data_IF_628399003622
#
_entry.id   IF_628399003622
#
_cell.length_a   1.000
_cell.length_b   1.000
_cell.length_c   1.000
_cell.angle_alpha   90.00
_cell.angle_beta   90.00
_cell.angle_gamma   90.00
#
_symmetry.space_group_name_H-M   'P 1'
#
loop_
_entity.id
_entity.type
_entity.pdbx_description
1 polymer ?
#
# COMPACT_ATOMS: atom_id res chain seq x y z
N UNK A 1 -12.15 7.50 24.06
CA UNK A 1 -11.60 5.67 24.44
C UNK A 1 -13.25 5.51 24.59
N UNK A 2 -13.89 4.04 23.97
CA UNK A 2 -15.15 3.52 24.08
C UNK A 2 -15.48 3.06 25.84
N UNK A 3 -16.80 3.73 25.86
CA UNK A 3 -17.34 2.64 27.36
C UNK A 3 -16.87 1.39 27.63
N UNK A 4 -16.38 0.73 28.68
CA UNK A 4 -15.90 -0.51 28.84
C UNK A 4 -17.27 -1.27 28.82
N UNK A 5 -17.16 -2.85 28.08
CA UNK A 5 -18.29 -3.62 27.83
C UNK A 5 -17.88 -4.50 29.35
N UNK A 6 -19.06 -4.28 30.30
CA UNK A 6 -19.46 -5.19 31.24
C UNK A 6 -20.55 -6.22 31.38
N UNK A 7 -19.94 -7.54 31.42
CA UNK A 7 -20.52 -8.36 31.84
C UNK A 7 -21.38 -8.89 33.16
N UNK A 8 -21.89 -10.03 33.18
CA UNK A 8 -22.00 -10.36 34.50
C UNK A 8 -20.70 -10.58 35.27
N UNK A 9 -19.76 -11.49 34.41
CA UNK A 9 -18.69 -12.41 35.27
C UNK A 9 -17.43 -10.83 34.88
N UNK A 10 -17.17 -10.45 33.43
CA UNK A 10 -15.51 -9.92 33.25
C UNK A 10 -16.62 -8.39 32.52
N UNK A 11 -15.60 -7.48 32.76
CA UNK A 11 -14.95 -5.64 32.37
C UNK A 11 -14.11 -6.07 31.30
N UNK A 12 -14.58 -5.45 30.19
CA UNK A 12 -13.87 -5.88 29.27
C UNK A 12 -13.28 -4.11 28.58
N UNK A 13 -11.91 -4.55 28.59
CA UNK A 13 -12.01 -2.68 27.66
C UNK A 13 -10.86 -2.71 27.17
N UNK A 14 -10.94 -1.70 25.76
CA UNK A 14 -9.99 -2.03 24.54
C UNK A 14 -8.86 -0.92 25.09
N UNK A 15 -7.98 -1.42 25.32
CA UNK A 15 -6.62 -0.58 25.65
C UNK A 15 -6.02 0.23 24.11
N UNK A 16 -5.76 -0.57 23.24
CA UNK A 16 -6.14 -0.02 21.59
C UNK A 16 -6.11 -0.77 20.81
N UNK A 17 -5.97 0.67 19.48
CA UNK A 17 -6.89 -0.12 18.22
C UNK A 17 -5.68 0.15 17.20
N UNK A 18 -5.00 -0.63 16.51
CA UNK A 18 -3.98 0.10 15.41
C UNK A 18 -5.30 -0.87 14.13
N UNK A 19 -5.34 0.20 13.04
CA UNK A 19 -5.70 -0.01 12.29
C UNK A 19 -4.44 -0.43 10.91
N UNK A 20 -4.28 -1.10 10.05
CA UNK A 20 -3.66 -1.68 9.09
C UNK A 20 -4.56 -1.43 7.99
N UNK A 21 -4.18 -1.68 6.52
CA UNK A 21 -4.49 -1.63 5.39
C UNK A 21 -5.40 -3.07 5.33
N UNK A 22 -5.42 -4.25 5.45
CA UNK A 22 -6.48 -4.98 5.78
C UNK A 22 -6.95 -6.17 6.93
N UNK A 23 -6.43 -5.40 8.21
CA UNK A 23 -6.82 -6.11 9.57
C UNK A 23 -6.60 -4.82 10.29
N UNK A 24 -6.80 -5.65 11.55
CA UNK A 24 -7.30 -4.18 12.60
C UNK A 24 -6.98 -5.19 14.11
N UNK A 25 -5.51 -4.89 14.38
CA UNK A 25 -5.10 -5.69 16.11
C UNK A 25 -5.63 -4.30 17.38
N UNK A 26 -6.65 -5.26 17.95
CA UNK A 26 -6.85 -4.75 19.28
C UNK A 26 -6.40 -5.62 20.45
N UNK A 27 -5.77 -4.21 21.31
CA UNK A 27 -5.31 -5.17 22.71
C UNK A 27 -6.82 -4.56 23.84
N UNK A 28 -7.19 -5.89 24.50
CA UNK A 28 -8.48 -6.29 25.41
C UNK A 28 -7.81 -6.23 26.61
N UNK A 29 -8.14 -5.49 27.47
CA UNK A 29 -7.96 -6.15 28.83
C UNK A 29 -9.05 -6.89 29.45
N UNK A 30 -9.12 -8.33 29.90
CA UNK A 30 -10.16 -8.88 30.32
C UNK A 30 -10.25 -9.25 32.08
N UNK A 31 -10.86 -8.67 32.41
CA UNK A 31 -10.73 -8.59 34.18
C UNK A 31 -11.72 -9.35 34.78
N UNK A 32 -11.65 -10.36 35.71
CA UNK A 32 -12.64 -10.82 36.12
C UNK A 32 -13.21 -9.64 37.03
N UNK A 33 -14.70 -10.04 37.77
CA UNK A 33 -15.45 -9.10 38.58
C UNK A 33 -15.43 -9.63 39.85
N UNK A 34 -14.81 -10.52 39.97
CA UNK A 34 -15.21 -11.62 41.36
C UNK A 34 -13.61 -11.68 41.93
N UNK A 35 -13.08 -11.96 41.27
CA UNK A 35 -11.41 -12.57 41.34
C UNK A 35 -10.18 -11.23 40.92
N UNK A 36 -9.39 -11.05 41.41
CA UNK A 36 -8.71 -10.44 41.24
C UNK A 36 -7.29 -10.79 40.01
N UNK A 37 -8.21 -11.29 38.78
CA UNK A 37 -7.48 -12.03 37.81
C UNK A 37 -7.59 -11.14 36.56
N UNK A 38 -7.03 -10.92 36.05
CA UNK A 38 -6.93 -9.84 34.37
C UNK A 38 -5.97 -10.84 33.62
N UNK A 39 -6.51 -10.98 32.24
CA UNK A 39 -5.57 -11.16 30.98
C UNK A 39 -5.79 -9.98 29.76
N UNK A 40 -4.69 -9.88 29.11
CA UNK A 40 -4.35 -8.83 27.93
C UNK A 40 -4.75 -10.22 27.08
N UNK A 41 -5.76 -9.56 26.14
CA UNK A 41 -6.30 -10.45 24.76
C UNK A 41 -5.94 -8.94 23.68
N UNK A 42 -4.99 -10.17 22.60
CA UNK A 42 -4.87 -9.72 21.26
C UNK A 42 -5.74 -10.35 20.19
N UNK A 43 -6.68 -9.06 19.83
CA UNK A 43 -7.70 -9.69 18.52
C UNK A 43 -6.93 -9.16 17.18
N UNK A 44 -7.34 -10.05 16.32
CA UNK A 44 -6.61 -10.17 15.09
C UNK A 44 -7.90 -9.95 14.36
N UNK A 45 -8.25 -9.11 13.76
CA UNK A 45 -9.07 -9.06 12.98
C UNK A 45 -9.05 -8.66 11.47
N UNK A 46 -8.91 -9.55 10.32
CA UNK A 46 -8.78 -9.43 9.03
C UNK A 46 -10.49 -8.49 8.77
N UNK A 47 -10.10 -7.62 8.23
CA UNK A 47 -11.33 -6.56 7.35
C UNK A 47 -11.79 -6.70 6.38
N UNK A 48 -10.96 -7.77 5.00
CA UNK A 48 -10.79 -7.77 3.85
C UNK A 48 -10.97 -8.85 3.49
N UNK A 49 -11.76 -9.69 3.97
CA UNK A 49 -12.39 -11.15 3.59
C UNK A 49 -13.60 -10.58 2.89
N UNK A 50 -13.63 -11.04 1.12
CA UNK A 50 -15.10 -10.78 0.78
C UNK A 50 -15.80 -11.80 1.03
N UNK A 51 -17.56 -11.46 1.31
CA UNK A 51 -18.26 -12.23 1.46
C UNK A 51 -18.55 -13.72 0.43
N UNK A 52 -18.60 -13.45 -0.88
CA UNK A 52 -18.57 -14.49 -1.40
C UNK A 52 -17.12 -14.89 -2.63
N UNK A 53 -15.99 -14.44 -1.76
CA UNK A 53 -14.57 -14.74 -2.65
C UNK A 53 -13.68 -15.16 -1.64
N UNK A 54 -12.41 -15.32 -2.40
CA UNK A 54 -11.31 -15.29 -1.19
C UNK A 54 -10.64 -14.13 -0.82
N UNK A 55 -9.79 -14.21 -0.30
CA UNK A 55 -9.05 -12.48 0.24
C UNK A 55 -7.95 -12.40 -1.04
N UNK A 56 -7.66 -11.78 -0.62
CA UNK A 56 -5.93 -11.42 -1.38
C UNK A 56 -5.08 -12.37 -0.56
N UNK A 57 -4.31 -13.21 -1.64
CA UNK A 57 -3.57 -14.37 -1.01
C UNK A 57 -2.13 -13.71 -0.20
N UNK A 58 -1.66 -12.97 -0.83
CA UNK A 58 -0.04 -12.02 0.09
C UNK A 58 -0.95 -11.45 0.93
N UNK A 59 -2.10 -10.39 1.20
CA UNK A 59 -2.53 -10.26 2.15
C UNK A 59 -2.83 -11.23 3.39
N UNK A 60 -3.41 -12.06 2.98
CA UNK A 60 -3.77 -13.33 3.89
C UNK A 60 -2.57 -13.96 4.70
N UNK A 61 -1.48 -14.15 4.00
CA UNK A 61 0.21 -14.61 4.34
C UNK A 61 0.72 -13.28 5.28
N UNK A 62 0.49 -12.27 4.40
CA UNK A 62 0.93 -11.08 5.93
C UNK A 62 0.41 -11.24 7.17
N UNK A 63 -1.35 -11.28 6.95
CA UNK A 63 -1.78 -11.27 8.33
C UNK A 63 -1.24 -12.03 9.46
N UNK A 64 -1.29 -13.40 9.01
CA UNK A 64 -0.64 -14.99 9.43
C UNK A 64 0.87 -14.26 9.97
N UNK A 65 1.86 -14.17 9.29
CA UNK A 65 3.13 -13.59 9.35
C UNK A 65 2.71 -12.77 10.49
N UNK A 66 2.18 -11.40 10.81
CA UNK A 66 1.85 -10.52 11.89
C UNK A 66 1.08 -11.28 13.04
N UNK A 67 0.23 -12.24 12.82
CA UNK A 67 -0.27 -12.92 13.61
C UNK A 67 0.86 -13.96 14.71
N UNK A 68 1.73 -14.38 13.91
CA UNK A 68 2.79 -14.94 14.66
C UNK A 68 3.48 -15.03 15.42
N UNK A 69 4.12 -13.44 14.74
CA UNK A 69 5.03 -12.63 15.77
C UNK A 69 4.89 -12.20 16.67
N UNK A 70 3.49 -12.07 16.98
CA UNK A 70 2.48 -11.08 18.22
C UNK A 70 1.95 -12.23 18.79
N UNK A 71 1.77 -13.53 18.93
CA UNK A 71 1.35 -14.46 19.39
C UNK A 71 1.92 -14.96 20.84
N UNK A 72 1.81 -14.42 21.84
CA UNK A 72 1.89 -14.96 23.34
C UNK A 72 2.61 -16.45 23.23
N UNK A 73 4.06 -16.92 23.28
CA UNK A 73 3.72 -18.24 23.95
C UNK A 73 2.52 -18.56 25.35
N UNK A 74 1.66 -17.88 25.81
CA UNK A 74 0.67 -18.52 26.71
C UNK A 74 0.35 -19.94 25.86
N UNK A 75 -0.02 -20.86 27.21
CA UNK A 75 -0.55 -22.32 27.37
C UNK A 75 -1.95 -22.55 27.16
N UNK A 76 -2.52 -21.30 26.24
CA UNK A 76 -3.89 -21.79 25.68
C UNK A 76 -3.89 -21.81 23.88
N UNK A 77 -4.80 -22.07 23.56
CA UNK A 77 -5.53 -22.27 22.12
C UNK A 77 -6.05 -21.13 21.73
N UNK A 78 -5.12 -20.95 20.37
CA UNK A 78 -5.30 -19.60 19.25
C UNK A 78 -7.35 -19.99 19.05
N UNK A 79 -7.98 -18.99 19.62
CA UNK A 79 -9.62 -18.58 19.42
C UNK A 79 -9.88 -18.20 17.87
N UNK A 80 -10.24 -19.25 16.90
CA UNK A 80 -10.15 -18.61 15.56
C UNK A 80 -11.80 -18.77 15.40
N UNK A 81 -12.47 -17.61 14.45
CA UNK A 81 -14.05 -17.13 14.80
C UNK A 81 -14.14 -16.77 13.07
N UNK A 82 -15.09 -16.87 12.85
CA UNK A 82 -15.62 -16.17 11.17
C UNK A 82 -17.17 -16.20 11.98
N UNK A 83 -18.16 -16.49 10.99
CA UNK A 83 -19.50 -16.75 11.21
C UNK A 83 -19.76 -18.01 11.52
N UNK A 84 -19.50 -18.72 10.67
CA UNK A 84 -20.34 -19.90 10.96
C UNK A 84 -18.94 -21.06 11.50
N UNK A 85 -17.77 -20.46 11.26
CA UNK A 85 -16.65 -21.25 12.17
C UNK A 85 -16.26 -22.18 11.26
N UNK A 86 -16.47 -22.21 10.27
CA UNK A 86 -16.05 -23.15 9.38
C UNK A 86 -15.13 -23.13 8.22
N UNK A 87 -15.68 -22.01 7.16
CA UNK A 87 -14.75 -21.11 6.09
C UNK A 87 -13.63 -20.67 6.31
N UNK A 88 -13.81 -19.45 6.50
CA UNK A 88 -12.60 -18.59 6.40
C UNK A 88 -11.82 -19.05 7.79
N UNK A 89 -12.51 -19.49 9.05
CA UNK A 89 -11.58 -20.08 10.33
C UNK A 89 -11.12 -21.55 10.05
N UNK A 90 -11.33 -22.36 8.70
CA UNK A 90 -10.63 -23.16 8.36
C UNK A 90 -9.82 -23.19 7.79
N UNK A 91 -9.90 -22.23 6.87
CA UNK A 91 -8.70 -21.73 5.91
C UNK A 91 -7.62 -21.06 6.82
N UNK A 92 -7.48 -20.00 7.72
CA UNK A 92 -6.72 -19.71 8.90
C UNK A 92 -6.24 -20.87 9.54
N UNK A 93 -6.71 -21.90 10.06
CA UNK A 93 -6.11 -22.91 11.02
C UNK A 93 -5.50 -23.71 9.73
N UNK A 94 -5.58 -24.19 9.32
CA UNK A 94 -5.37 -24.88 7.74
C UNK A 94 -3.71 -24.30 7.54
N UNK A 95 -3.65 -23.02 6.86
CA UNK A 95 -2.71 -22.60 6.71
C UNK A 95 -1.80 -22.32 8.05
N UNK A 96 -2.03 -21.79 8.98
CA UNK A 96 -1.12 -21.78 10.09
C UNK A 96 -0.56 -23.24 10.55
N UNK A 97 -1.02 -24.00 10.54
CA UNK A 97 -0.51 -25.62 10.74
C UNK A 97 0.29 -26.23 9.37
N UNK A 98 -0.10 -26.23 8.25
CA UNK A 98 0.58 -26.64 6.76
C UNK A 98 1.82 -25.22 6.51
N UNK A 99 1.84 -24.50 7.35
CA UNK A 99 3.04 -23.14 7.40
C UNK A 99 3.81 -23.93 8.24
N UNK A 100 3.59 -24.07 9.44
CA UNK A 100 4.67 -24.67 10.52
C UNK A 100 4.88 -26.36 10.35
N UNK A 101 4.23 -27.39 9.55
CA UNK A 101 4.80 -28.29 8.95
C UNK A 101 5.53 -28.31 8.19
N UNK A 102 5.14 -27.69 6.93
CA UNK A 102 6.15 -27.16 5.81
C UNK A 102 7.73 -26.18 6.42
N UNK A 103 7.51 -26.05 7.21
CA UNK A 103 9.25 -25.46 7.88
C UNK A 103 9.91 -26.66 8.52
N UNK A 104 9.43 -27.53 9.11
CA UNK A 104 9.81 -28.59 9.97
C UNK A 104 10.03 -29.77 8.77
N UNK A 105 8.75 -29.51 8.16
CA UNK A 105 8.74 -31.15 7.65
C UNK A 105 8.87 -30.49 5.89
N UNK A 106 9.91 -31.43 5.01
CA UNK A 106 10.35 -30.54 3.25
C UNK A 106 8.45 -30.97 2.47
N UNK A 107 7.69 -31.86 3.07
CA UNK A 107 6.32 -32.11 2.74
C UNK A 107 4.94 -31.62 3.12
N UNK A 108 3.83 -31.13 2.99
CA UNK A 108 2.68 -31.24 3.34
C UNK A 108 1.69 -31.82 2.53
N UNK A 109 0.92 -32.12 3.56
CA UNK A 109 -0.45 -32.77 2.84
C UNK A 109 -2.04 -31.42 3.44
N UNK A 110 -2.18 -30.92 2.64
CA UNK A 110 -3.11 -30.09 2.29
C UNK A 110 -5.16 -30.79 2.21
N UNK A 111 -4.72 -32.23 1.84
CA UNK A 111 -6.26 -32.61 1.48
C UNK A 111 -5.96 -33.18 2.69
N UNK A 112 -5.23 -34.17 3.38
CA UNK A 112 -4.95 -35.06 4.99
C UNK A 112 -5.53 -33.81 5.60
N UNK A 113 -4.95 -32.78 5.88
CA UNK A 113 -5.28 -32.19 6.74
C UNK A 113 -6.47 -31.12 6.68
N UNK A 114 -6.82 -30.82 5.69
CA UNK A 114 -8.30 -30.66 5.83
C UNK A 114 -9.14 -31.85 6.07
N UNK A 115 -9.13 -32.85 5.52
CA UNK A 115 -9.65 -34.25 6.20
C UNK A 115 -10.17 -34.21 7.77
N UNK A 116 -8.49 -34.21 8.50
CA UNK A 116 -8.82 -34.27 9.82
C UNK A 116 -8.97 -33.17 9.89
N UNK A 117 -8.96 -31.74 9.98
CA UNK A 117 -10.14 -30.74 10.24
C UNK A 117 -11.73 -31.31 10.44
N UNK A 118 -12.31 -31.86 8.92
CA UNK A 118 -13.95 -32.22 8.73
C UNK A 118 -13.80 -32.83 10.13
N UNK A 119 -13.37 -33.74 10.36
CA UNK A 119 -13.27 -34.97 11.43
C UNK A 119 -13.62 -34.12 12.59
N UNK A 120 -13.05 -33.45 12.86
CA UNK A 120 -13.15 -32.43 14.14
C UNK A 120 -14.42 -31.42 14.17
N UNK A 121 -14.45 -31.23 13.09
CA UNK A 121 -15.65 -29.92 13.05
C UNK A 121 -16.00 -30.18 11.22
N UNK A 122 -17.29 -29.98 11.08
CA UNK A 122 -17.83 -30.34 9.84
C UNK A 122 -17.37 -28.77 8.67
N UNK A 123 -17.38 -29.51 7.39
CA UNK A 123 -17.09 -28.20 6.93
C UNK A 123 -15.95 -27.20 6.51
N UNK A 124 -14.85 -27.79 7.11
CA UNK A 124 -13.42 -27.02 7.56
C UNK A 124 -13.11 -26.63 6.28
N UNK A 125 -12.74 -25.36 5.89
CA UNK A 125 -12.87 -25.02 4.42
C UNK A 125 -13.63 -25.24 3.46
N UNK A 126 -14.44 -24.19 3.64
CA UNK A 126 -15.85 -24.90 3.30
C UNK A 126 -16.35 -25.11 1.68
N UNK A 127 -15.45 -23.89 0.48
CA UNK A 127 -15.63 -24.13 -0.51
C UNK A 127 -14.15 -24.05 -1.30
N UNK A 128 -14.51 -24.45 -2.98
CA UNK A 128 -13.55 -25.12 -3.80
C UNK A 128 -12.41 -23.75 -4.14
N UNK A 129 -13.27 -22.53 -3.64
CA UNK A 129 -12.27 -21.13 -3.84
C UNK A 129 -11.12 -20.98 -2.40
N UNK A 130 -12.12 -21.18 -1.17
CA UNK A 130 -11.29 -21.54 -0.60
C UNK A 130 -9.74 -22.26 -0.11
N UNK A 131 -10.21 -23.74 -0.76
CA UNK A 131 -8.77 -24.63 -0.93
C UNK A 131 -8.40 -24.25 -2.04
N UNK A 132 -8.87 -23.72 -3.40
CA UNK A 132 -7.74 -23.02 -3.65
C UNK A 132 -6.59 -21.85 -3.31
N UNK A 133 -7.31 -20.85 -1.96
CA UNK A 133 -6.52 -19.72 -1.74
C UNK A 133 -5.83 -20.31 -0.85
N UNK A 134 -5.68 -21.39 -0.19
CA UNK A 134 -5.11 -22.17 0.60
C UNK A 134 -3.52 -22.20 -0.01
N UNK A 135 -4.12 -22.87 -1.19
CA UNK A 135 -2.80 -23.94 -1.80
C UNK A 135 -1.88 -22.85 -1.86
N UNK A 136 -2.79 -21.88 -2.80
CA UNK A 136 -1.69 -20.38 -3.04
C UNK A 136 -1.22 -20.03 -2.17
N UNK A 137 -1.71 -19.21 -0.82
CA UNK A 137 -1.34 -18.82 0.81
C UNK A 137 0.09 -19.56 0.92
N UNK A 138 0.00 -20.85 0.75
CA UNK A 138 0.79 -22.04 1.40
C UNK A 138 1.91 -21.79 0.08
N UNK A 139 1.79 -21.94 -1.44
CA UNK A 139 3.01 -21.43 -1.87
C UNK A 139 3.46 -19.95 -2.04
N UNK A 140 2.54 -18.99 -1.63
CA UNK A 140 3.75 -17.46 -1.02
C UNK A 140 4.07 -17.97 -0.21
N UNK A 141 3.75 -18.05 1.35
CA UNK A 141 4.02 -18.13 2.78
C UNK A 141 5.40 -18.77 2.39
N UNK A 142 5.62 -20.46 1.89
CA UNK A 142 6.55 -21.39 2.01
C UNK A 142 7.53 -20.68 1.34
N UNK A 143 7.44 -19.85 0.19
CA UNK A 143 8.54 -19.22 -0.61
C UNK A 143 8.88 -17.66 -0.29
N UNK A 144 8.03 -17.09 0.94
CA UNK A 144 8.20 -16.21 1.61
C UNK A 144 10.04 -15.74 2.18
N UNK A 145 10.81 -15.27 1.52
CA UNK A 145 12.13 -14.74 2.85
C UNK A 145 12.10 -14.35 3.65
N UNK A 146 13.60 -14.27 4.25
CA UNK A 146 13.28 -13.97 6.04
C UNK A 146 13.61 -12.60 5.33
N UNK A 147 12.90 -11.70 5.05
CA UNK A 147 13.48 -9.82 5.07
C UNK A 147 12.55 -9.03 5.71
N UNK A 148 12.16 -9.29 6.75
CA UNK A 148 11.94 -8.25 7.81
C UNK A 148 13.46 -7.58 8.89
N UNK A 149 13.72 -6.82 8.83
CA UNK A 149 14.77 -6.09 9.81
C UNK A 149 14.12 -5.25 10.40
N UNK A 150 14.45 -5.31 12.02
CA UNK A 150 14.31 -4.20 12.60
C UNK A 150 14.95 -2.93 12.46
N UNK A 151 14.12 -1.66 12.91
CA UNK A 151 14.92 -0.47 12.60
C UNK A 151 16.09 -0.56 12.91
N UNK A 152 16.95 -1.08 14.15
CA UNK A 152 18.21 -0.97 14.76
C UNK A 152 18.79 -1.83 13.59
N UNK A 153 18.82 -2.93 13.38
CA UNK A 153 19.65 -4.17 12.31
C UNK A 153 19.67 -3.37 11.20
N UNK A 154 18.67 -2.95 10.41
CA UNK A 154 18.57 -2.10 9.36
C UNK A 154 19.48 -0.49 9.43
N UNK A 155 19.46 0.07 10.19
CA UNK A 155 20.64 1.24 10.52
C UNK A 155 21.96 0.60 10.78
N UNK A 156 21.89 -0.65 11.66
CA UNK A 156 23.50 -1.40 11.63
C UNK A 156 24.48 -1.70 10.50
N UNK A 157 22.92 -2.22 9.71
CA UNK A 157 23.69 -2.88 8.18
C UNK A 157 24.58 -2.33 7.70
N UNK A 158 25.82 -2.42 7.61
CA UNK A 158 26.74 -2.06 6.47
C UNK A 158 26.12 -2.69 4.90
N UNK A 159 26.15 -2.07 4.23
CA UNK A 159 26.80 -2.61 2.60
C UNK A 159 27.70 -3.53 3.14
N UNK A 160 27.13 -5.08 2.77
CA UNK A 160 28.45 -6.01 3.24
C UNK A 160 29.63 -6.03 2.33
N UNK A 161 30.81 -5.32 3.04
CA UNK A 161 32.12 -5.55 1.86
C UNK A 161 32.00 -5.79 0.87
N UNK A 162 31.78 -4.51 -0.06
CA UNK A 162 32.04 -4.85 -1.30
C UNK A 162 32.63 -6.17 -2.11
N UNK A 163 34.06 -6.37 -1.51
CA UNK A 163 35.48 -6.93 -1.47
C UNK A 163 35.18 -8.14 -1.02
N UNK A 164 33.84 -9.18 -0.24
CA UNK A 164 33.64 -10.55 -0.01
C UNK A 164 32.74 -11.37 -0.79
N UNK A 165 31.50 -10.43 -0.84
CA UNK A 165 30.76 -11.58 -1.75
C UNK A 165 30.25 -10.92 -2.73
N UNK A 166 30.19 -11.60 -3.85
CA UNK A 166 29.64 -11.42 -5.51
C UNK A 166 28.32 -10.57 -5.55
N UNK A 167 28.41 -9.08 -6.19
CA UNK A 167 26.81 -8.67 -6.21
C UNK A 167 25.53 -9.24 -6.28
N UNK A 168 25.83 -10.58 -7.02
CA UNK A 168 24.90 -11.13 -7.26
C UNK A 168 24.12 -12.50 -6.10
N UNK A 169 25.16 -12.29 -4.97
CA UNK A 169 24.97 -13.07 -3.98
C UNK A 169 24.68 -12.67 -2.55
N UNK A 170 24.29 -11.04 -2.41
CA UNK A 170 23.80 -10.16 -1.56
C UNK A 170 22.20 -10.40 -1.16
N UNK A 171 21.90 -10.59 0.31
CA UNK A 171 20.60 -10.93 0.76
C UNK A 171 19.38 -10.38 -0.32
N UNK A 172 19.68 -8.70 -0.60
CA UNK A 172 19.12 -8.32 -1.44
C UNK A 172 19.03 -8.86 -2.81
N UNK A 173 19.86 -8.85 -3.67
CA UNK A 173 19.85 -9.63 -4.85
C UNK A 173 19.39 -10.77 -4.73
N UNK A 174 18.95 -12.00 -4.00
CA UNK A 174 17.85 -12.69 -3.55
C UNK A 174 16.95 -12.52 -3.22
N UNK A 175 16.51 -11.26 -2.40
CA UNK A 175 15.05 -11.15 -2.48
C UNK A 175 14.61 -10.45 -3.60
N UNK A 176 15.60 -9.86 -4.42
CA UNK A 176 15.09 -9.38 -5.36
C UNK A 176 14.81 -10.49 -6.62
N UNK A 177 15.91 -11.01 -6.73
CA UNK A 177 15.41 -12.08 -7.91
C UNK A 177 14.07 -12.89 -7.62
N UNK A 178 13.89 -13.27 -6.17
CA UNK A 178 12.74 -14.09 -5.74
C UNK A 178 11.67 -13.41 -5.69
N UNK A 179 11.53 -12.04 -6.11
CA UNK A 179 10.32 -11.06 -6.65
C UNK A 179 9.99 -11.25 -7.58
N UNK A 180 11.02 -11.45 -8.64
CA UNK A 180 11.01 -11.91 -10.23
C UNK A 180 10.36 -12.85 -10.72
N UNK A 181 10.49 -14.04 -9.46
CA UNK A 181 10.07 -15.43 -9.91
C UNK A 181 8.81 -15.30 -9.68
N UNK A 182 8.46 -14.73 -8.49
CA UNK A 182 6.56 -14.17 -8.16
C UNK A 182 5.83 -13.77 -8.74
N UNK A 183 6.78 -12.71 -9.32
CA UNK A 183 5.77 -11.53 -9.84
C UNK A 183 5.27 -12.27 -11.39
N UNK A 184 6.59 -13.13 -12.28
CA UNK A 184 6.34 -13.82 -13.48
C UNK A 184 5.16 -14.81 -13.04
N UNK A 185 5.24 -15.38 -11.96
CA UNK A 185 3.66 -16.47 -11.69
C UNK A 185 2.66 -15.96 -11.42
N UNK A 186 2.55 -14.34 -10.93
CA UNK A 186 1.73 -13.94 -10.46
C UNK A 186 0.73 -12.95 -12.09
N UNK A 187 1.54 -12.23 -12.53
CA UNK A 187 1.49 -11.53 -14.15
C UNK A 187 0.75 -12.34 -15.29
N UNK A 188 0.73 -13.87 -15.09
CA UNK A 188 -0.14 -14.57 -15.64
C UNK A 188 -1.66 -14.56 -15.23
N UNK A 189 -2.06 -14.26 -13.82
CA UNK A 189 -3.22 -14.61 -13.36
C UNK A 189 -3.85 -13.52 -13.32
N UNK A 190 -3.14 -12.12 -13.75
CA UNK A 190 -3.67 -11.25 -14.24
C UNK A 190 -4.88 -10.56 -15.82
N UNK A 191 -5.75 -10.60 -15.37
CA UNK A 191 -6.69 -10.21 -16.67
C UNK A 191 -6.61 -8.52 -17.15
N UNK A 192 -6.32 -8.30 -18.70
CA UNK A 192 -6.19 -6.68 -18.95
C UNK A 192 -7.77 -6.36 -19.64
N UNK A 193 -8.89 -7.06 -19.62
CA UNK A 193 -9.74 -7.01 -20.87
C UNK A 193 -10.16 -5.71 -20.69
N UNK A 194 -10.60 -4.93 -19.72
CA UNK A 194 -10.86 -3.42 -19.83
C UNK A 194 -9.97 -2.70 -20.69
N UNK A 195 -8.54 -2.76 -20.19
CA UNK A 195 -7.64 -1.90 -20.86
C UNK A 195 -6.90 -2.74 -21.95
N UNK A 196 -7.40 -3.34 -22.47
CA UNK A 196 -7.04 -4.07 -24.39
C UNK A 196 -8.13 -3.75 -24.76
N UNK A 197 -9.82 -3.44 -24.49
CA UNK A 197 -10.70 -3.31 -25.25
C UNK A 197 -10.07 -2.11 -26.80
N UNK A 198 -11.34 -2.28 -27.77
CA UNK A 198 -10.80 -1.37 -28.82
C UNK A 198 -10.98 -0.07 -28.03
N UNK A 199 -11.78 0.90 -27.78
CA UNK A 199 -12.38 2.19 -27.52
C UNK A 199 -11.44 2.42 -26.00
N UNK A 200 -10.64 1.46 -25.35
CA UNK A 200 -9.83 2.04 -24.46
C UNK A 200 -8.12 1.81 -24.62
N UNK A 201 -7.77 1.34 -25.98
CA UNK A 201 -6.39 1.45 -26.04
C UNK A 201 -5.70 2.35 -26.19
N UNK A 202 -6.04 3.37 -26.96
CA UNK A 202 -5.29 4.97 -27.03
C UNK A 202 -5.72 5.81 -25.90
N UNK A 203 -6.18 4.95 -24.83
CA UNK A 203 -6.11 5.87 -23.44
C UNK A 203 -4.77 5.45 -22.92
N UNK A 204 -3.95 4.26 -23.23
CA UNK A 204 -2.98 3.77 -22.85
C UNK A 204 -1.22 4.35 -23.57
N UNK A 205 -0.68 5.02 -22.51
CA UNK A 205 0.52 5.37 -23.12
C UNK A 205 1.40 4.33 -23.79
N UNK A 206 1.55 3.76 -22.93
CA UNK A 206 2.23 2.05 -23.42
C UNK A 206 1.49 1.08 -22.91
N UNK A 207 1.57 0.05 -23.66
CA UNK A 207 1.17 -1.17 -23.78
C UNK A 207 1.29 -2.28 -22.98
N UNK A 208 2.43 -2.09 -22.30
CA UNK A 208 3.31 -3.29 -21.44
C UNK A 208 2.65 -2.69 -19.96
N UNK A 209 2.29 -1.39 -19.91
CA UNK A 209 2.20 -1.26 -18.68
C UNK A 209 0.87 -0.48 -18.41
N UNK A 210 -0.22 -1.62 -18.04
CA UNK A 210 -1.81 -1.78 -18.28
C UNK A 210 -2.05 -2.18 -16.51
N UNK A 211 -3.54 -1.43 -16.19
CA UNK A 211 -4.05 -1.71 -14.96
C UNK A 211 -4.78 -3.11 -15.59
N UNK A 212 -4.38 -3.81 -14.48
CA UNK A 212 -5.39 -5.28 -14.00
C UNK A 212 -6.46 -5.03 -13.95
N UNK A 213 -7.54 -6.08 -14.38
CA UNK A 213 -8.68 -5.65 -14.07
C UNK A 213 -9.49 -5.75 -12.47
N UNK A 214 -8.93 -6.38 -11.91
CA UNK A 214 -9.01 -6.55 -10.35
C UNK A 214 -8.79 -5.19 -9.58
N UNK A 215 -7.34 -4.65 -9.72
CA UNK A 215 -6.72 -3.23 -9.71
C UNK A 215 -7.22 -2.10 -9.84
N UNK A 216 -7.93 -2.06 -10.99
CA UNK A 216 -8.19 -0.90 -11.98
C UNK A 216 -9.15 0.56 -11.08
N UNK A 217 -9.00 1.15 -11.33
CA UNK A 217 -9.74 2.64 -11.04
C UNK A 217 -10.66 2.75 -12.13
N UNK A 218 -11.34 2.39 -11.63
CA UNK A 218 -13.25 2.37 -12.50
C UNK A 218 -13.60 3.90 -11.99
N UNK A 219 -14.51 4.65 -13.32
CA UNK A 219 -14.92 5.76 -13.12
C UNK A 219 -16.40 5.71 -13.46
N UNK A 220 -17.13 6.42 -12.92
CA UNK A 220 -18.65 6.03 -12.52
C UNK A 220 -19.80 7.11 -13.42
N UNK A 221 -18.99 8.35 -13.88
CA UNK A 221 -19.83 9.52 -14.60
C UNK A 221 -20.81 9.07 -15.55
N UNK A 222 -21.86 9.40 -15.35
CA UNK A 222 -23.37 8.81 -16.14
C UNK A 222 -23.26 8.52 -17.56
N UNK A 223 -22.46 9.09 -18.58
CA UNK A 223 -22.10 7.79 -19.68
C UNK A 223 -21.14 7.00 -19.72
N UNK A 224 -22.00 5.67 -20.21
CA UNK A 224 -21.78 4.28 -20.17
C UNK A 224 -20.46 3.64 -20.74
N UNK A 225 -19.67 4.68 -21.54
CA UNK A 225 -18.76 4.43 -22.27
C UNK A 225 -17.12 4.67 -21.72
N UNK A 226 -17.45 5.57 -20.74
CA UNK A 226 -16.08 6.39 -20.09
C UNK A 226 -15.87 5.92 -18.48
N UNK A 227 -15.81 4.03 -18.56
CA UNK A 227 -15.29 3.62 -17.35
C UNK A 227 -14.26 3.67 -16.95
N UNK A 228 -12.96 4.27 -18.10
CA UNK A 228 -11.83 3.27 -18.08
C UNK A 228 -11.18 4.57 -17.88
N UNK A 229 -9.68 4.46 -17.08
CA UNK A 229 -8.22 5.33 -16.76
C UNK A 229 -7.62 4.62 -16.51
N UNK A 230 -6.04 4.66 -17.41
CA UNK A 230 -4.81 3.80 -16.94
C UNK A 230 -4.63 3.94 -15.57
N UNK A 231 -4.93 3.71 -14.39
CA UNK A 231 -4.47 3.60 -13.35
C UNK A 231 -5.19 2.51 -12.18
N UNK A 232 -4.29 2.35 -11.19
CA UNK A 232 -4.01 0.92 -10.59
C UNK A 232 -4.33 1.93 -8.80
N UNK A 233 -5.63 1.07 -8.03
CA UNK A 233 -5.60 1.18 -6.76
C UNK A 233 -4.30 0.72 -5.63
N UNK A 234 -3.77 1.09 -5.10
CA UNK A 234 -2.86 0.68 -4.48
C UNK A 234 -3.35 0.81 -2.99
N UNK A 235 -2.88 -0.03 -1.73
CA UNK A 235 -2.64 0.15 -0.43
C UNK A 235 -1.25 0.91 0.38
N UNK A 236 -1.93 1.39 1.07
CA UNK A 236 -0.46 1.42 1.93
C UNK A 236 0.20 0.47 3.07
N UNK A 237 0.71 0.49 4.11
CA UNK A 237 0.57 -0.07 5.24
C UNK A 237 -0.44 -0.08 6.07
N UNK A 238 -0.90 1.18 6.11
CA UNK A 238 -2.57 1.65 6.74
C UNK A 238 -3.92 1.44 6.89
N UNK A 239 -3.59 2.26 5.08
CA UNK A 239 -4.53 1.99 4.37
C UNK A 239 -4.94 1.57 3.23
N UNK A 240 -5.94 0.44 3.21
CA UNK A 240 -6.40 0.08 1.58
C UNK A 240 -6.38 0.04 0.35
N UNK A 241 -6.94 1.80 0.57
CA UNK A 241 -6.55 2.45 -0.67
C UNK A 241 -6.43 3.61 -0.45
N UNK A 242 -4.59 3.85 -0.69
CA UNK A 242 -3.86 5.13 -0.45
C UNK A 242 -3.69 5.63 -1.47
N UNK A 243 -3.30 4.97 -2.53
CA UNK A 243 -2.80 5.12 -3.94
C UNK A 243 -3.55 5.15 -4.43
N UNK A 244 -3.65 5.95 -5.46
CA UNK A 244 -4.43 5.58 -7.31
C UNK A 244 -3.32 6.01 -7.90
N UNK A 245 -2.20 4.88 -8.70
CA UNK A 245 -1.31 5.35 -9.52
C UNK A 245 -1.51 5.43 -10.85
N UNK A 246 -1.59 6.15 -11.82
CA UNK A 246 -1.27 6.79 -12.84
C UNK A 246 -0.35 7.71 -13.48
N UNK A 247 -0.97 6.62 -15.25
CA UNK A 247 0.06 7.59 -16.10
C UNK A 247 -0.25 9.01 -16.13
N UNK A 248 1.23 9.91 -17.09
CA UNK A 248 0.84 11.23 -17.33
C UNK A 248 -0.15 11.27 -18.28
N UNK A 249 -1.29 11.91 -17.78
CA UNK A 249 -2.49 11.91 -18.81
C UNK A 249 -2.01 13.16 -20.19
N UNK A 250 -2.56 11.90 -21.06
CA UNK A 250 -2.75 12.13 -22.43
C UNK A 250 -3.29 13.12 -22.83
N UNK A 251 -2.94 14.14 -23.97
CA UNK A 251 -4.04 14.89 -24.05
C UNK A 251 -5.85 14.92 -24.31
N UNK A 252 -5.91 13.77 -24.67
CA UNK A 252 -7.73 13.45 -24.75
C UNK A 252 -8.23 12.48 -23.32
N UNK A 253 -6.88 12.36 -22.23
CA UNK A 253 -7.49 11.62 -21.16
C UNK A 253 -7.55 12.15 -20.05
N UNK A 254 -7.18 14.23 -20.30
CA UNK A 254 -7.76 15.05 -18.95
C UNK A 254 -8.68 14.99 -18.41
N UNK A 255 -9.65 15.05 -19.22
CA UNK A 255 -11.19 14.61 -18.51
C UNK A 255 -11.44 13.59 -17.61
N UNK A 256 -10.80 12.46 -17.89
CA UNK A 256 -10.61 11.26 -17.38
C UNK A 256 -10.25 11.38 -16.26
N UNK A 257 -9.01 12.29 -16.12
CA UNK A 257 -8.07 12.34 -14.70
C UNK A 257 -8.79 13.09 -13.44
N UNK A 258 -9.33 14.43 -14.46
CA UNK A 258 -9.90 15.24 -13.30
C UNK A 258 -11.22 14.65 -13.03
N UNK A 259 -11.62 13.48 -13.66
CA UNK A 259 -12.73 13.07 -13.05
C UNK A 259 -12.31 11.65 -11.91
N UNK A 260 -11.51 11.43 -12.43
CA UNK A 260 -10.92 10.25 -11.49
C UNK A 260 -10.72 11.14 -10.08
N UNK A 261 -9.40 12.16 -10.04
CA UNK A 261 -9.54 13.32 -8.55
C UNK A 261 -10.66 13.58 -7.88
N UNK A 262 -12.24 13.64 -9.08
CA UNK A 262 -12.97 14.00 -8.08
C UNK A 262 -14.34 13.22 -8.08
N UNK A 263 -14.32 11.93 -8.17
CA UNK A 263 -14.98 10.94 -8.17
C UNK A 263 -14.26 10.14 -6.86
N UNK A 264 -12.97 10.73 -6.49
CA UNK A 264 -12.50 9.70 -5.27
C UNK A 264 -12.34 10.57 -4.42
N UNK A 265 -12.71 11.72 -4.22
CA UNK A 265 -12.42 13.03 -3.59
C UNK A 265 -11.38 12.69 -3.18
N UNK A 266 -10.37 12.62 -3.80
CA UNK A 266 -8.75 12.75 -3.98
C UNK A 266 -8.15 14.52 -3.71
N UNK A 267 -7.64 14.49 -2.58
CA UNK A 267 -7.27 16.44 -2.35
C UNK A 267 -5.88 16.52 -2.29
N UNK A 268 -5.00 15.61 -2.80
CA UNK A 268 -3.44 15.80 -2.59
C UNK A 268 -2.85 14.40 -4.57
N UNK A 269 -2.51 15.48 -5.17
CA UNK A 269 -1.49 15.00 -6.40
C UNK A 269 0.16 15.11 -6.32
N UNK A 270 0.27 13.91 -6.34
CA UNK A 270 2.04 14.06 -6.46
C UNK A 270 2.31 13.74 -8.12
N UNK A 271 3.12 14.71 -8.57
CA UNK A 271 3.63 14.38 -9.72
C UNK A 271 5.10 14.32 -10.22
N UNK A 272 5.87 13.56 -10.10
CA UNK A 272 6.78 13.07 -10.21
C UNK A 272 7.83 13.27 -11.87
N UNK A 273 7.05 13.90 -12.42
CA UNK A 273 7.62 14.73 -14.04
C UNK A 273 7.38 16.21 -13.76
N UNK A 274 8.44 16.92 -14.18
CA UNK A 274 8.95 17.87 -14.28
C UNK A 274 8.05 18.90 -15.57
N UNK A 275 8.25 17.99 -16.67
CA UNK A 275 8.75 18.27 -17.62
C UNK A 275 8.12 17.08 -18.76
N UNK A 276 7.02 16.93 -19.46
CA UNK A 276 6.88 15.71 -20.84
C UNK A 276 7.78 15.69 -21.58
N UNK A 277 8.56 16.43 -22.46
CA UNK A 277 8.91 17.14 -23.64
C UNK A 277 8.19 18.45 -24.13
N UNK A 278 8.73 18.59 -25.38
CA UNK A 278 7.81 19.84 -25.98
C UNK A 278 6.88 19.45 -26.33
N UNK A 279 6.05 18.31 -26.58
CA UNK A 279 4.86 17.79 -27.12
C UNK A 279 4.09 17.32 -26.23
N UNK A 280 3.74 17.63 -24.49
CA UNK A 280 2.71 17.58 -23.77
C UNK A 280 2.43 18.55 -22.96
N UNK A 281 1.74 19.64 -23.00
CA UNK A 281 0.76 20.17 -22.32
C UNK A 281 0.67 20.06 -20.99
N UNK A 282 1.57 20.62 -19.78
CA UNK A 282 0.95 21.06 -18.25
C UNK A 282 -0.70 20.38 -18.53
N UNK A 283 -1.25 19.73 -17.58
CA UNK A 283 -2.59 19.39 -17.28
C UNK A 283 -2.69 20.01 -16.48
N UNK A 284 -2.27 20.85 -15.68
CA UNK A 284 -2.74 21.55 -14.84
C UNK A 284 -2.79 23.08 -15.03
N UNK A 285 -2.97 24.47 -14.46
CA UNK A 285 -2.86 25.58 -14.36
C UNK A 285 -1.74 25.80 -14.19
N UNK A 286 -1.19 27.34 -14.96
CA UNK A 286 -0.01 27.79 -14.36
C UNK A 286 -0.17 28.84 -12.93
N UNK A 287 0.73 29.41 -12.83
CA UNK A 287 0.32 30.43 -11.47
C UNK A 287 -0.75 31.26 -11.93
N UNK A 288 -1.62 31.54 -11.35
CA UNK A 288 -3.09 32.43 -11.55
C UNK A 288 -3.94 32.33 -13.06
N UNK A 289 -3.62 31.32 -13.26
CA UNK A 289 -4.44 30.94 -14.38
C UNK A 289 -5.13 29.78 -14.13
N UNK A 290 -5.83 29.65 -15.48
CA UNK A 290 -7.28 29.30 -15.22
C UNK A 290 -7.62 27.90 -16.44
N UNK A 291 -7.62 26.85 -16.15
CA UNK A 291 -7.41 25.86 -17.05
C UNK A 291 -9.02 25.26 -17.68
N UNK A 292 -9.47 25.46 -18.48
CA UNK A 292 -10.64 24.62 -18.86
C UNK A 292 -10.99 23.37 -19.31
N UNK A 293 -11.10 22.53 -19.14
CA UNK A 293 -11.45 20.82 -19.55
C UNK A 293 -12.60 20.50 -18.87
N UNK A 294 -13.76 20.90 -19.36
CA UNK A 294 -14.87 20.44 -19.63
C UNK A 294 -15.29 19.17 -19.27
N UNK A 295 -16.05 18.96 -18.08
CA UNK A 295 -17.56 20.28 -17.41
C UNK A 295 -16.32 20.55 -16.24
N UNK A 296 -14.46 20.59 -16.14
CA UNK A 296 -13.75 20.88 -15.26
C UNK A 296 -13.31 22.31 -15.34
N UNK A 297 -13.26 23.26 -14.13
CA UNK A 297 -12.80 24.86 -14.38
C UNK A 297 -11.80 24.32 -13.47
N UNK A 298 -10.39 24.46 -13.64
CA UNK A 298 -8.87 24.12 -12.54
C UNK A 298 -8.36 25.30 -12.92
N UNK A 299 -8.14 25.96 -11.11
CA UNK A 299 -7.55 27.44 -10.64
C UNK A 299 -6.55 27.48 -10.34
N UNK A 300 -5.32 27.67 -10.96
CA UNK A 300 -4.16 28.04 -9.51
C UNK A 300 -4.58 29.15 -8.77
N UNK A 301 -4.20 28.62 -7.47
CA UNK A 301 -4.39 29.52 -6.19
C UNK A 301 -3.02 30.41 -5.70
N UNK A 302 -1.96 29.08 -5.76
CA UNK A 302 -0.84 29.91 -4.71
C UNK A 302 0.28 28.62 -5.40
N UNK A 303 1.51 28.94 -5.95
CA UNK A 303 2.62 28.29 -6.23
C UNK A 303 3.81 28.10 -5.08
N UNK A 304 4.23 27.43 -3.97
CA UNK A 304 4.95 27.37 -3.60
C UNK A 304 6.70 26.66 -3.47
N UNK A 305 7.00 27.16 -2.89
CA UNK A 305 8.84 25.91 -3.07
C UNK A 305 9.06 25.77 -1.95
N UNK A 306 8.50 24.85 -1.62
CA UNK A 306 8.45 23.55 -0.06
C UNK A 306 10.25 23.37 0.08
N UNK A 307 10.81 23.02 -0.66
CA UNK A 307 11.93 22.50 -0.82
C UNK A 307 13.00 22.71 -2.19
N UNK A 308 14.48 22.41 -2.01
CA UNK A 308 15.04 22.98 -3.68
C UNK A 308 14.67 21.81 -4.88
N UNK A 309 13.80 21.03 -4.61
CA UNK A 309 13.56 20.42 -5.69
C UNK A 309 12.07 19.50 -5.53
N UNK A 310 11.38 20.45 -4.68
CA UNK A 310 9.79 20.05 -4.29
C UNK A 310 9.58 21.21 -4.60
N UNK A 311 8.07 21.61 -4.97
CA UNK A 311 6.77 22.68 -5.54
C UNK A 311 5.99 22.25 -5.35
N UNK A 312 4.99 22.98 -4.41
CA UNK A 312 3.24 22.58 -4.02
C UNK A 312 2.22 23.68 -4.66
N UNK A 313 1.88 22.80 -4.84
CA UNK A 313 0.57 24.01 -5.77
C UNK A 313 -0.62 23.89 -5.25
N UNK A 314 -1.64 24.94 -4.71
CA UNK A 314 -2.96 24.75 -4.13
C UNK A 314 -4.13 25.02 -5.43
N UNK A 315 -4.32 24.08 -5.62
CA UNK A 315 -5.54 24.25 -6.91
C UNK A 315 -6.87 24.20 -6.37
N UNK A 316 -7.69 24.98 -7.15
CA UNK A 316 -9.39 24.74 -6.74
C UNK A 316 -10.09 24.06 -8.37
N UNK A 317 -10.64 23.03 -8.29
CA UNK A 317 -11.21 22.02 -8.88
C UNK A 317 -13.03 22.36 -9.14
N UNK A 318 -13.75 23.34 -10.10
CA UNK A 318 -15.15 23.07 -9.99
C UNK A 318 -15.40 22.39 -10.91
N UNK A 319 -16.29 21.17 -10.79
CA UNK A 319 -17.17 19.96 -11.28
C UNK A 319 -18.96 21.25 -12.14
N UNK A 320 -18.55 21.62 -13.13
CA UNK A 320 -20.01 22.35 -13.64
C UNK A 320 -20.88 21.61 -13.58
N UNK A 321 -21.18 19.80 -13.45
CA UNK A 321 -22.03 18.92 -13.72
C UNK A 321 -22.92 18.40 -12.55
N UNK A 322 -21.82 18.48 -11.37
CA UNK A 322 -22.01 17.84 -10.08
C UNK A 322 -22.36 19.33 -9.35
N UNK A 323 -21.63 20.60 -9.56
CA UNK A 323 -21.58 21.82 -8.90
C UNK A 323 -21.14 21.60 -7.90
N UNK A 324 -19.70 20.82 -7.18
CA UNK A 324 -18.87 20.65 -6.54
C UNK A 324 -17.79 21.32 -6.86
N UNK A 325 -17.09 21.80 -5.14
CA UNK A 325 -15.93 22.37 -5.68
C UNK A 325 -14.79 21.35 -4.92
N UNK A 326 -13.47 21.55 -5.03
CA UNK A 326 -12.69 20.66 -4.57
C UNK A 326 -11.33 21.01 -4.39
N UNK A 327 -10.61 21.62 -3.33
CA UNK A 327 -9.20 21.79 -3.27
C UNK A 327 -8.22 21.02 -3.22
N UNK A 328 -7.03 20.96 -3.96
CA UNK A 328 -6.20 19.70 -4.33
C UNK A 328 -5.25 20.37 -3.90
N UNK A 329 -3.78 20.08 -3.28
CA UNK A 329 -2.51 20.20 -3.12
C UNK A 329 -1.47 19.31 -4.13
N UNK A 330 -1.18 20.12 -4.93
CA UNK A 330 -0.35 19.46 -6.35
C UNK A 330 1.06 19.68 -5.78
N UNK A 331 1.58 18.53 -5.57
CA UNK A 331 3.38 18.16 -4.84
C UNK A 331 4.32 17.99 -6.19
N UNK A 332 5.15 18.17 -6.76
CA UNK A 332 6.11 18.18 -7.79
C UNK A 332 7.33 17.84 -7.90
N UNK A 333 8.20 17.12 -8.36
CA UNK A 333 9.38 16.92 -7.92
C UNK A 333 9.87 17.26 -9.28
N UNK A 334 10.95 18.58 -9.08
CA UNK A 334 12.03 19.37 -10.02
C UNK A 334 13.40 18.36 -9.94
N UNK A 335 14.24 18.67 -11.68
CA UNK A 335 15.61 18.02 -11.04
C UNK A 335 15.76 16.61 -11.48
N UNK A 336 14.55 15.67 -11.65
CA UNK A 336 14.69 14.65 -11.63
C UNK A 336 14.51 14.38 -13.23
N UNK A 337 16.58 13.44 -13.80
CA UNK A 337 16.50 13.34 -15.18
C UNK A 337 15.51 12.68 -15.66
N UNK A 338 15.03 13.09 -17.13
CA UNK A 338 14.20 12.18 -17.82
C UNK A 338 14.26 10.40 -18.02
N UNK A 339 16.13 10.40 -18.25
CA UNK A 339 16.40 9.36 -18.41
C UNK A 339 16.84 8.74 -17.40
N UNK A 340 16.64 8.65 -16.02
CA UNK A 340 16.79 8.27 -15.13
C UNK A 340 16.14 7.29 -14.29
N UNK A 341 16.29 6.52 -13.65
CA UNK A 341 14.79 5.61 -13.09
C UNK A 341 14.95 6.00 -11.57
N UNK A 342 16.18 6.94 -11.37
CA UNK A 342 16.22 7.07 -9.67
C UNK A 342 16.25 8.51 -9.40
N UNK A 343 16.00 9.24 -8.54
CA UNK A 343 16.48 10.39 -8.25
C UNK A 343 18.10 10.94 -7.83
N UNK A 344 18.82 11.90 -8.21
CA UNK A 344 19.90 12.47 -7.87
C UNK A 344 20.15 12.26 -6.40
N UNK A 345 19.14 13.19 -5.26
CA UNK A 345 19.14 13.15 -3.93
C UNK A 345 18.57 11.94 -3.61
N UNK A 346 19.50 11.64 -2.43
CA UNK A 346 18.98 9.83 -1.64
C UNK A 346 17.58 10.88 -0.65
N UNK A 347 17.15 11.83 -0.50
CA UNK A 347 16.50 12.03 0.47
C UNK A 347 15.54 12.66 -0.06
N UNK A 348 15.14 13.36 -1.57
CA UNK A 348 13.92 13.91 -1.81
C UNK A 348 12.84 13.68 -1.69
N UNK A 349 12.30 11.98 -1.94
CA UNK A 349 11.42 11.09 -1.73
C UNK A 349 10.76 10.77 -0.49
N UNK A 350 12.03 11.23 1.02
CA UNK A 350 11.08 10.76 2.19
C UNK A 350 10.83 12.49 2.27
N UNK A 351 11.73 13.06 1.80
CA UNK A 351 11.02 14.64 2.07
C UNK A 351 9.55 14.86 2.00
N UNK A 352 9.87 14.40 0.43
CA UNK A 352 8.16 14.79 -0.12
C UNK A 352 7.52 13.79 0.32
N UNK A 353 7.43 12.73 1.49
CA UNK A 353 6.40 11.86 1.75
C UNK A 353 6.27 12.55 3.17
N UNK A 354 7.03 12.97 4.04
CA UNK A 354 6.59 13.83 5.00
C UNK A 354 5.77 15.06 5.35
N UNK A 355 6.06 15.93 3.57
CA UNK A 355 5.25 16.95 3.36
C UNK A 355 3.85 16.63 2.90
N UNK A 356 3.87 15.61 1.99
CA UNK A 356 2.46 15.17 2.10
C UNK A 356 1.45 14.76 3.07
N UNK A 357 2.13 13.78 4.09
CA UNK A 357 1.89 13.09 5.85
C UNK A 357 1.57 14.26 6.28
N UNK A 358 1.88 15.30 6.20
CA UNK A 358 1.66 17.01 7.31
C UNK A 358 0.52 17.56 6.78
N UNK A 359 0.02 18.05 5.28
CA UNK A 359 -0.73 18.06 4.43
C UNK A 359 -1.64 17.61 4.69
N UNK A 360 -1.71 16.19 4.77
CA UNK A 360 -2.96 15.34 5.07
C UNK A 360 -3.57 15.19 6.48
N UNK A 361 -2.69 15.17 7.31
CA UNK A 361 -3.33 15.11 8.71
C UNK A 361 -4.68 15.96 9.30
N UNK A 362 -4.55 16.89 8.33
CA UNK A 362 -5.89 18.46 8.50
C UNK A 362 -6.56 18.25 7.61
N UNK A 363 -7.28 16.98 6.72
CA UNK A 363 -7.89 17.27 5.55
C UNK A 363 -8.90 15.90 5.54
N UNK A 364 -9.74 15.59 5.12
CA UNK A 364 -10.67 14.55 4.97
C UNK A 364 -9.85 13.88 3.85
N UNK A 365 -9.88 12.21 3.91
CA UNK A 365 -8.67 10.95 3.07
C UNK A 365 -9.32 10.72 2.63
N UNK A 366 -8.95 11.27 1.35
CA UNK A 366 -9.23 10.86 0.05
C UNK A 366 -7.88 10.22 -0.16
N UNK A 367 -7.79 8.91 -1.45
CA UNK A 367 -6.36 8.34 -1.58
C UNK A 367 -5.52 10.09 -2.45
N UNK A 368 -4.40 9.92 -2.45
CA UNK A 368 -3.08 10.29 -2.78
C UNK A 368 -3.52 9.89 -4.31
N UNK A 369 -3.23 10.99 -5.44
CA UNK A 369 -3.19 10.70 -6.73
C UNK A 369 -1.65 10.75 -6.81
N UNK A 370 -0.94 9.66 -7.57
CA UNK A 370 0.58 9.54 -7.94
C UNK A 370 0.95 9.51 -9.27
N UNK A 371 1.13 10.47 -10.06
CA UNK A 371 1.43 10.37 -11.38
C UNK A 371 3.08 10.22 -11.94
N UNK A 372 2.98 9.53 -12.86
CA UNK A 372 4.72 9.84 -13.73
C UNK A 372 4.41 9.58 -14.52
N UNK A 373 5.25 9.78 -15.84
CA UNK A 373 5.29 9.75 -17.14
C UNK A 373 4.37 7.99 -17.25
N UNK A 374 5.04 7.18 -16.65
CA UNK A 374 4.45 5.50 -17.66
C UNK A 374 3.36 4.95 -16.06
N UNK A 375 3.33 5.92 -15.33
CA UNK A 375 2.44 5.03 -14.10
C UNK A 375 3.02 4.32 -13.28
N UNK A 376 4.34 3.80 -13.39
CA UNK A 376 4.61 2.73 -12.53
C UNK A 376 6.39 2.90 -11.72
N UNK A 377 7.18 3.60 -12.99
CA UNK A 377 8.89 3.50 -12.57
C UNK A 377 8.98 4.70 -11.17
N UNK A 378 8.71 5.73 -11.72
CA UNK A 378 8.78 6.94 -10.34
C UNK A 378 7.58 6.75 -9.25
N UNK A 379 6.63 6.74 -10.10
CA UNK A 379 5.54 6.09 -9.04
C UNK A 379 5.85 4.76 -7.93
N UNK A 380 6.51 3.67 -8.52
CA UNK A 380 6.60 2.70 -7.73
C UNK A 380 7.74 2.93 -6.88
N UNK A 381 8.98 3.74 -7.06
CA UNK A 381 9.52 3.98 -6.23
C UNK A 381 9.10 4.95 -5.25
N UNK A 382 8.98 5.73 -4.94
CA UNK A 382 7.13 7.32 -4.48
C UNK A 382 6.70 6.30 -3.33
N UNK A 383 5.71 5.12 -3.84
CA UNK A 383 5.21 4.70 -3.54
C UNK A 383 5.73 3.62 -2.03
N UNK A 384 6.24 2.86 -2.49
CA UNK A 384 7.51 2.39 -1.77
C UNK A 384 8.26 2.73 -0.93
N UNK A 385 8.69 4.02 -0.97
CA UNK A 385 9.51 4.62 -0.07
C UNK A 385 8.44 5.16 0.70
N UNK A 386 7.34 5.67 0.73
CA UNK A 386 6.46 5.96 1.32
C UNK A 386 5.59 5.11 1.96
N UNK A 387 5.49 3.94 2.00
CA UNK A 387 4.40 2.65 2.43
C UNK A 387 5.93 1.98 3.60
N UNK A 388 6.93 1.87 3.25
CA UNK A 388 8.22 1.64 4.08
C UNK A 388 8.30 2.61 4.81
N UNK A 389 8.17 3.95 4.58
CA UNK A 389 8.75 4.90 6.09
C UNK A 389 7.48 4.43 7.18
N UNK A 390 5.96 4.83 6.47
CA UNK A 390 5.20 4.84 7.06
C UNK A 390 4.74 3.26 8.28
N UNK A 391 5.29 2.45 7.33
CA UNK A 391 5.33 0.42 8.26
C UNK A 391 6.59 1.32 9.56
N UNK A 392 7.55 1.84 9.20
CA UNK A 392 8.23 2.46 9.74
C UNK A 392 8.31 3.04 11.08
N UNK A 393 7.39 3.99 10.90
CA UNK A 393 7.04 4.68 11.53
C UNK A 393 5.88 4.24 12.56
N UNK A 394 4.68 3.05 11.72
CA UNK A 394 4.03 2.21 13.13
C UNK A 394 4.75 1.48 13.55
N UNK A 395 5.67 0.28 13.10
CA UNK A 395 6.07 -0.97 13.53
C UNK A 395 7.62 -0.76 13.95
N UNK A 396 8.35 0.36 13.83
CA UNK A 396 9.72 0.13 14.25
C UNK A 396 10.68 -0.67 13.58
N UNK A 397 9.92 -1.00 12.29
CA UNK A 397 10.69 -2.17 11.46
C UNK A 397 10.40 -1.88 9.72
N UNK A 398 11.21 -2.72 8.87
CA UNK A 398 11.25 -2.47 7.68
C UNK A 398 10.97 -4.15 6.94
N UNK A 399 10.22 -4.30 6.10
CA UNK A 399 10.10 -5.46 5.11
C UNK A 399 10.24 -4.98 3.85
N UNK A 400 11.54 -4.84 2.93
CA UNK A 400 11.34 -3.69 1.98
C UNK A 400 10.95 -5.24 0.76
N UNK A 401 10.94 -6.19 0.70
CA UNK A 401 10.80 -7.10 -0.15
C UNK A 401 8.79 -7.45 0.15
N UNK A 402 8.54 -7.58 1.62
CA UNK A 402 7.25 -7.87 1.42
C UNK A 402 6.51 -5.97 0.78
N UNK A 403 7.22 -5.50 1.01
CA UNK A 403 6.46 -3.52 0.45
C UNK A 403 5.99 -3.56 -0.81
N UNK A 404 7.49 -4.02 -1.65
CA UNK A 404 7.50 -4.14 -2.76
C UNK A 404 6.25 -5.41 -3.92
N UNK A 405 6.45 -5.99 -2.78
CA UNK A 405 5.50 -7.46 -3.31
C UNK A 405 3.80 -6.98 -3.63
N UNK A 406 3.67 -6.07 -2.66
CA UNK A 406 2.09 -5.43 -2.31
C UNK A 406 1.76 -4.43 -3.30
N UNK A 407 2.70 -3.95 -3.98
CA UNK A 407 2.87 -3.09 -5.09
C UNK A 407 2.50 -3.79 -6.26
N UNK A 408 3.41 -4.77 -6.49
CA UNK A 408 3.45 -5.83 -7.79
C UNK A 408 2.67 -6.35 -8.09
N UNK A 409 1.73 -7.22 -7.28
CA UNK A 409 1.27 -7.88 -7.50
C UNK A 409 -0.21 -7.06 -8.06
N UNK A 410 -0.26 -5.95 -7.81
CA UNK A 410 -1.34 -5.23 -8.22
C UNK A 410 -0.82 -4.26 -9.66
N UNK A 411 0.14 -4.33 -9.66
CA UNK A 411 0.99 -3.53 -11.01
C UNK A 411 2.56 -4.02 -11.17
N UNK A 412 2.88 -5.08 -11.64
CA UNK A 412 4.02 -5.62 -12.12
C UNK A 412 5.11 -5.31 -12.01
N UNK A 413 4.74 -3.93 -13.08
CA UNK A 413 5.82 -2.94 -13.62
C UNK A 413 6.27 -1.89 -12.58
N UNK A 414 5.71 -2.12 -10.98
CA UNK A 414 6.10 -1.12 -10.02
C UNK A 414 7.63 -1.74 -9.29
N UNK A 415 8.80 -0.81 -9.51
CA UNK A 415 9.69 -1.09 -8.82
C UNK A 415 10.32 -2.21 -9.75
N UNK A 416 10.64 -2.18 -11.07
CA UNK A 416 11.25 -3.48 -11.50
C UNK A 416 12.54 -3.08 -11.87
N UNK A 417 13.14 -2.52 -11.72
CA UNK A 417 15.05 -2.63 -11.73
C UNK A 417 15.30 -2.71 -10.02
N UNK A 418 16.43 -3.24 -10.40
CA UNK A 418 17.09 -3.56 -8.91
C UNK A 418 18.28 -1.87 -8.62
N UNK A 419 17.80 -1.14 -9.01
CA UNK A 419 18.53 0.02 -8.72
C UNK A 419 17.76 1.18 -8.08
N UNK A 420 16.22 0.79 -8.45
CA UNK A 420 15.03 0.96 -8.06
C UNK A 420 14.89 1.11 -6.84
N UNK A 421 15.08 -0.91 -6.00
CA UNK A 421 15.32 -1.52 -5.07
C UNK A 421 16.29 -1.31 -4.33
N UNK A 422 17.70 -0.90 -4.66
CA UNK A 422 18.47 -0.67 -4.24
C UNK A 422 18.29 0.88 -3.38
N UNK A 423 18.06 1.71 -4.27
CA UNK A 423 17.78 2.97 -4.00
C UNK A 423 17.15 3.45 -2.85
N UNK A 424 15.91 2.69 -2.83
CA UNK A 424 14.77 2.70 -1.80
C UNK A 424 15.56 2.61 0.01
N UNK A 425 16.27 1.03 -0.24
CA UNK A 425 17.49 0.72 1.11
C UNK A 425 18.61 2.06 1.31
N UNK A 426 19.13 2.72 0.28
CA UNK A 426 19.62 3.98 0.74
C UNK A 426 19.27 5.06 1.33
N UNK A 427 18.29 5.25 0.47
CA UNK A 427 17.04 6.72 0.62
C UNK A 427 16.63 6.49 2.46
N UNK A 428 15.92 5.38 2.87
CA UNK A 428 15.45 5.12 3.92
C UNK A 428 16.41 5.33 5.00
N UNK A 429 17.64 4.22 4.44
CA UNK A 429 18.81 4.64 5.56
C UNK A 429 19.45 5.75 5.80
N UNK A 430 19.78 6.64 4.43
CA UNK A 430 20.05 8.23 4.57
C UNK A 430 19.17 8.89 5.41
N UNK A 431 17.90 8.66 5.17
CA UNK A 431 16.92 9.87 6.29
C UNK A 431 16.92 9.28 7.51
N UNK A 432 17.48 8.08 8.23
CA UNK A 432 17.32 7.70 9.58
C UNK A 432 18.97 8.07 10.36
N UNK A 433 19.62 8.22 9.68
CA UNK A 433 21.12 8.53 9.72
C UNK A 433 20.82 10.18 9.54
N UNK A 434 20.08 11.28 9.17
CA UNK A 434 20.63 12.10 8.84
C UNK A 434 19.00 12.99 9.44
N UNK A 435 17.89 12.40 9.85
CA UNK A 435 16.63 13.19 9.82
C UNK A 435 15.92 12.43 10.79
N UNK A 436 16.41 11.78 11.33
CA UNK A 436 15.58 10.95 12.38
C UNK A 436 15.17 11.47 13.78
N UNK A 437 16.01 12.54 14.03
CA UNK A 437 16.15 13.54 15.54
C UNK A 437 15.85 14.93 14.93
N UNK A 438 15.88 15.57 13.96
CA UNK A 438 15.60 17.21 13.61
C UNK A 438 14.03 16.89 13.14
N UNK A 439 13.23 16.59 12.17
CA UNK A 439 12.59 16.44 11.16
C UNK A 439 10.72 16.48 12.18
N UNK A 440 11.24 15.52 13.42
CA UNK A 440 9.98 15.13 14.72
C UNK A 440 9.39 16.55 15.04
N UNK A 441 10.34 17.81 14.82
CA UNK A 441 10.79 18.98 15.23
C UNK A 441 9.80 20.01 13.75
N UNK A 442 10.34 19.70 13.07
CA UNK A 442 9.64 20.60 12.02
C UNK A 442 8.13 19.86 11.11
N UNK A 443 8.08 18.94 11.57
CA UNK A 443 6.36 18.96 12.06
C UNK A 443 5.59 19.10 12.74
N UNK A 444 6.29 19.16 14.14
CA UNK A 444 5.37 19.76 14.77
C UNK A 444 5.58 21.56 14.88
N UNK A 445 6.71 22.04 13.91
CA UNK A 445 6.36 23.42 13.32
C UNK A 445 5.56 23.63 12.55
N UNK A 446 5.76 22.99 11.39
CA UNK A 446 4.26 23.10 10.00
C UNK A 446 3.02 22.76 10.68
N UNK A 447 2.81 21.75 12.05
CA UNK A 447 1.66 21.62 12.56
C UNK A 447 1.18 22.73 13.26
N UNK A 448 1.68 23.60 13.93
CA UNK A 448 1.39 24.75 14.91
C UNK A 448 1.18 25.98 13.30
N UNK A 449 2.14 25.66 12.14
CA UNK A 449 1.69 26.75 10.91
C UNK A 449 0.21 26.72 10.52
N UNK A 450 0.04 25.75 10.51
CA UNK A 450 -0.83 24.89 9.57
C UNK A 450 -2.91 24.54 10.45
N UNK A 451 -2.34 24.44 12.20
CA UNK A 451 -3.64 24.82 12.94
C UNK A 451 -4.02 26.22 13.25
N UNK A 452 -2.78 27.43 12.29
CA UNK A 452 -3.36 29.05 12.58
C UNK A 452 -3.53 29.55 11.28
N UNK A 453 -3.71 28.92 10.41
CA UNK A 453 -4.20 29.59 8.85
C UNK A 453 -5.44 28.27 8.86
N UNK A 454 -6.68 29.04 8.92
CA UNK A 454 -7.88 27.65 8.50
C UNK A 454 -8.42 27.56 6.65
#
# INVERSE_FOLDING_TARGET
MDDPITTATFVINLNSEKQYAFYVIRVITLKHRHERKERQIYQFHYTKWPDHDIPDVFELVMFHRHLQRLRTKGDGPLVVHCSAGIGRTGTLIALDALLEAGKTADVIDIHGYVTIMRNNRMNMVQTVNQYKALHLALLEGLNFPNSLQTKTDFTSSEDSNVYEIPANQTQRNKEFQTLQDVNAISEKRLKYVFAKSTENRNKNRDMDILPGDNYRVVLYSKNSQKNYINAVKLPSFRHHLRYLVTQFPLKHTIVDFWTMVSEYRSSTIVCLEDSVGEKEIPWWPEKSRVKYVAPFEIRSMSVERCEDSINASMLEIKNKQSNSNQRVKLFRVSNWENDSSIPSSQTVLCKLHYLVEAWMMSREQGPIVVTCLDGAKRCGLYCLISTTLERLDMESDIDLYATTRQLQIRRPQLVASMDQYKYTWTAVKAYLQTMGNSYDQEYQHEEAVYQNNP
#
